data_IF_925094105027
#
_entry.id   IF_925094105027
#
_cell.length_a   1.000
_cell.length_b   1.000
_cell.length_c   1.000
_cell.angle_alpha   90.00
_cell.angle_beta   90.00
_cell.angle_gamma   90.00
#
_symmetry.space_group_name_H-M   'P 1'
#
loop_
_entity.id
_entity.type
_entity.pdbx_description
1 polymer ?
#
# COMPACT_ATOMS: atom_id res chain seq x y z
N UNK A 1 6.81 -48.41 -9.50
CA UNK A 1 6.25 -47.07 -9.91
C UNK A 1 5.32 -46.61 -8.76
N UNK A 2 3.59 -47.29 -8.71
CA UNK A 2 3.13 -47.36 -8.71
C UNK A 2 3.40 -46.67 -6.92
N UNK A 3 4.18 -47.19 -6.03
CA UNK A 3 4.58 -47.21 -4.54
C UNK A 3 5.25 -45.56 -4.45
N UNK A 4 6.04 -45.27 -5.78
CA UNK A 4 6.80 -43.97 -5.77
C UNK A 4 5.83 -42.91 -6.15
N UNK A 5 5.14 -43.14 -6.84
CA UNK A 5 4.08 -42.16 -6.95
C UNK A 5 3.22 -41.96 -5.59
N UNK A 6 2.94 -43.17 -5.21
CA UNK A 6 1.90 -42.75 -3.33
C UNK A 6 2.79 -42.40 -2.73
N UNK A 7 4.37 -42.25 -2.66
CA UNK A 7 4.99 -41.71 -2.06
C UNK A 7 5.47 -39.88 -1.97
N UNK A 8 5.37 -39.74 -3.65
CA UNK A 8 5.61 -38.69 -3.58
C UNK A 8 4.20 -37.86 -3.34
N UNK A 9 2.49 -38.16 -4.03
CA UNK A 9 1.47 -38.05 -3.28
C UNK A 9 1.48 -37.83 -2.46
N UNK A 10 2.09 -38.31 -1.39
CA UNK A 10 1.89 -38.00 0.15
C UNK A 10 2.75 -37.35 0.72
N UNK A 11 3.68 -37.14 -0.31
CA UNK A 11 4.34 -35.29 0.35
C UNK A 11 4.15 -34.31 -0.05
N UNK A 12 3.58 -34.34 -1.42
CA UNK A 12 2.59 -33.13 -1.78
C UNK A 12 1.58 -32.50 -0.85
N UNK A 13 0.66 -33.73 -0.63
CA UNK A 13 -0.39 -33.31 0.40
C UNK A 13 0.04 -33.13 1.86
N UNK A 14 1.11 -33.16 2.46
CA UNK A 14 1.75 -32.97 3.65
C UNK A 14 2.41 -31.61 3.22
N UNK A 15 2.54 -30.98 3.03
CA UNK A 15 2.82 -29.93 2.19
C UNK A 15 1.86 -28.77 2.03
N UNK A 16 0.98 -28.61 1.90
CA UNK A 16 -0.24 -27.93 1.58
C UNK A 16 -0.91 -27.52 2.96
N UNK A 17 -0.92 -28.34 3.79
CA UNK A 17 -1.20 -28.80 5.43
C UNK A 17 -1.19 -27.65 6.09
N UNK A 18 -0.39 -26.92 5.82
CA UNK A 18 0.46 -26.10 6.77
C UNK A 18 0.15 -24.32 6.35
N UNK A 19 -0.25 -24.48 4.72
CA UNK A 19 -0.42 -22.76 4.48
C UNK A 19 -1.70 -23.10 3.55
N UNK A 20 -2.64 -23.36 4.42
CA UNK A 20 -3.79 -23.02 4.17
C UNK A 20 -4.77 -21.98 5.40
N UNK A 21 -5.44 -21.01 4.82
CA UNK A 21 -6.52 -20.09 5.18
C UNK A 21 -7.36 -21.11 6.69
N UNK A 22 -6.87 -20.87 7.91
CA UNK A 22 -7.55 -21.20 8.75
C UNK A 22 -9.40 -21.11 8.76
N UNK A 23 -10.22 -22.52 8.47
CA UNK A 23 -11.87 -22.56 8.17
C UNK A 23 -12.54 -22.68 9.50
N UNK A 24 -12.06 -22.27 10.71
CA UNK A 24 -12.51 -22.32 12.33
C UNK A 24 -13.57 -20.80 11.88
N UNK A 25 -14.93 -21.04 12.79
CA UNK A 25 -15.53 -20.12 12.42
C UNK A 25 -15.04 -18.62 12.96
N UNK A 26 -14.39 -18.66 14.17
CA UNK A 26 -14.00 -17.78 14.77
C UNK A 26 -12.44 -17.43 14.44
N UNK A 27 -12.29 -17.79 13.26
CA UNK A 27 -10.90 -17.35 12.65
C UNK A 27 -11.50 -16.75 11.16
N UNK A 28 -12.81 -17.06 10.68
CA UNK A 28 -13.37 -16.32 9.25
C UNK A 28 -13.87 -15.08 9.73
N UNK A 29 -13.33 -14.53 8.81
CA UNK A 29 -13.88 -12.51 8.88
C UNK A 29 -15.20 -12.91 8.45
N UNK A 30 -16.20 -12.21 9.17
CA UNK A 30 -17.64 -11.90 8.60
C UNK A 30 -17.89 -11.76 7.06
N UNK A 31 -18.77 -12.18 6.61
CA UNK A 31 -19.15 -11.54 5.61
C UNK A 31 -19.48 -10.25 5.30
N UNK A 32 -19.58 -9.52 4.97
CA UNK A 32 -18.81 -8.13 5.17
C UNK A 32 -20.60 -7.41 5.18
N UNK A 33 -21.04 -6.86 6.26
CA UNK A 33 -22.03 -6.03 6.50
C UNK A 33 -22.39 -5.09 5.50
N UNK A 34 -23.17 -5.00 5.04
CA UNK A 34 -23.62 -3.88 3.28
C UNK A 34 -22.58 -2.74 3.30
N UNK A 35 -22.34 -2.78 2.64
CA UNK A 35 -20.66 -1.13 2.36
C UNK A 35 -21.40 -0.10 2.89
N UNK A 36 -21.60 1.07 3.61
CA UNK A 36 -22.21 2.23 3.96
C UNK A 36 -22.14 2.91 2.80
N UNK A 37 -23.10 3.70 2.39
CA UNK A 37 -24.16 3.99 1.40
C UNK A 37 -22.29 5.01 0.89
N UNK A 38 -22.65 5.28 -0.65
CA UNK A 38 -21.20 6.26 -1.08
C UNK A 38 -21.20 7.21 -0.50
N UNK A 39 -20.09 8.21 -0.41
CA UNK A 39 -20.05 9.06 0.27
C UNK A 39 -20.59 10.20 -0.87
N UNK A 40 -21.76 11.39 -0.15
CA UNK A 40 -22.20 12.39 -1.30
C UNK A 40 -21.72 13.40 -1.62
N UNK A 41 -21.67 13.64 -3.07
CA UNK A 41 -21.14 15.18 -3.82
C UNK A 41 -20.91 15.90 -3.49
N UNK A 42 -20.43 16.68 -2.55
CA UNK A 42 -20.33 17.78 -2.08
C UNK A 42 -20.97 18.92 -3.57
N UNK A 43 -21.95 20.03 -3.25
CA UNK A 43 -22.10 20.78 -4.45
C UNK A 43 -21.49 21.39 -4.77
N UNK A 44 -20.91 21.66 -6.11
CA UNK A 44 -20.15 22.45 -6.47
C UNK A 44 -20.55 23.67 -6.25
N UNK A 45 -19.88 24.41 -5.35
CA UNK A 45 -20.03 26.26 -5.52
C UNK A 45 -19.10 26.61 -5.94
N UNK A 46 -19.90 27.54 -7.52
CA UNK A 46 -19.78 27.89 -8.29
C UNK A 46 -18.84 29.50 -7.80
N UNK A 47 -18.06 29.17 -6.63
CA UNK A 47 -17.53 30.46 -6.23
C UNK A 47 -16.49 30.83 -7.30
N UNK A 48 -15.96 32.47 -7.21
CA UNK A 48 -14.89 33.06 -7.74
C UNK A 48 -13.97 32.08 -7.79
N UNK A 49 -13.75 31.82 -9.04
CA UNK A 49 -12.43 31.33 -9.30
C UNK A 49 -11.54 31.79 -8.52
N UNK A 50 -10.49 30.85 -7.55
CA UNK A 50 -9.55 31.27 -6.61
C UNK A 50 -8.43 31.89 -7.56
N UNK A 51 -7.81 33.10 -7.71
CA UNK A 51 -6.74 33.50 -8.53
C UNK A 51 -5.69 32.63 -8.10
N UNK A 52 -4.33 32.75 -8.85
CA UNK A 52 -3.17 31.25 -8.64
C UNK A 52 -2.85 32.72 -7.42
N UNK A 53 -2.03 31.73 -6.51
CA UNK A 53 -1.49 32.53 -5.25
C UNK A 53 0.19 33.24 -6.07
N UNK A 54 -0.31 34.51 -6.03
CA UNK A 54 0.92 35.46 -6.26
C UNK A 54 2.24 35.12 -6.44
N UNK A 55 3.03 34.12 -5.23
CA UNK A 55 4.32 33.45 -5.32
C UNK A 55 4.10 32.42 -5.80
N UNK A 56 3.42 31.59 -6.92
CA UNK A 56 3.20 30.73 -6.68
C UNK A 56 3.02 29.59 -5.89
N UNK A 57 2.31 28.36 -6.92
CA UNK A 57 1.64 27.47 -6.19
C UNK A 57 3.16 26.06 -5.13
N UNK A 58 4.63 26.01 -6.21
CA UNK A 58 5.11 25.80 -5.83
C UNK A 58 6.62 26.53 -4.90
N UNK A 59 6.27 26.01 -3.50
CA UNK A 59 7.69 26.79 -3.08
C UNK A 59 8.54 26.03 -2.55
N UNK A 60 9.55 26.22 -3.17
CA UNK A 60 10.74 24.89 -3.04
C UNK A 60 10.91 25.55 -1.31
N UNK A 61 11.85 24.41 -0.85
CA UNK A 61 12.43 24.73 0.26
C UNK A 61 13.73 25.60 -0.37
N UNK A 62 14.51 26.16 0.26
CA UNK A 62 15.85 27.45 -0.06
C UNK A 62 16.66 26.13 -0.02
N UNK A 63 16.77 26.05 -1.58
CA UNK A 63 18.77 25.05 -1.71
C UNK A 63 19.36 25.19 -1.20
N UNK A 64 19.92 26.36 -0.48
CA UNK A 64 21.00 26.94 0.28
C UNK A 64 20.98 26.70 1.73
N UNK A 65 20.15 26.18 1.89
CA UNK A 65 19.86 26.10 3.37
C UNK A 65 20.02 24.10 3.55
N UNK A 66 19.17 23.89 2.43
CA UNK A 66 19.95 22.31 2.16
C UNK A 66 20.99 22.26 1.96
N UNK A 67 22.09 22.68 0.99
CA UNK A 67 23.29 22.46 1.18
C UNK A 67 24.07 22.86 2.32
N UNK A 68 23.84 23.74 2.62
CA UNK A 68 24.57 24.67 3.91
C UNK A 68 24.38 23.70 5.01
N UNK A 69 23.07 22.71 4.98
CA UNK A 69 23.42 21.70 6.27
C UNK A 69 24.30 20.63 5.93
N UNK A 70 24.52 19.90 4.62
CA UNK A 70 25.14 18.81 4.54
C UNK A 70 26.66 19.22 4.14
N UNK A 71 27.80 18.70 5.41
CA UNK A 71 28.99 18.58 4.85
C UNK A 71 28.86 17.91 3.88
N UNK A 72 29.59 18.63 2.60
CA UNK A 72 30.18 17.76 1.51
C UNK A 72 31.32 16.50 1.82
N UNK A 73 31.15 15.59 1.46
CA UNK A 73 31.83 14.46 1.91
C UNK A 73 33.00 14.56 0.49
N UNK A 74 34.20 15.04 0.67
CA UNK A 74 35.04 15.36 -0.50
C UNK A 74 35.52 13.78 -1.15
N UNK A 75 35.26 13.41 -2.37
CA UNK A 75 35.78 12.43 -2.62
C UNK A 75 37.44 12.70 -3.21
N UNK A 76 38.34 12.10 -2.92
CA UNK A 76 39.67 12.40 -3.34
C UNK A 76 39.77 11.60 -4.87
N UNK A 77 40.38 12.37 -5.63
CA UNK A 77 40.83 11.92 -6.70
C UNK A 77 42.14 10.95 -7.29
#
# INVERSE_FOLDING_TARGET
MEEAYNEVMRIMAEEQDGWSTPTRGECRIPAASACPPPPKKKSLSFGKKREPPKDGYFKPPDLELFFSMFTRRQACS
#
